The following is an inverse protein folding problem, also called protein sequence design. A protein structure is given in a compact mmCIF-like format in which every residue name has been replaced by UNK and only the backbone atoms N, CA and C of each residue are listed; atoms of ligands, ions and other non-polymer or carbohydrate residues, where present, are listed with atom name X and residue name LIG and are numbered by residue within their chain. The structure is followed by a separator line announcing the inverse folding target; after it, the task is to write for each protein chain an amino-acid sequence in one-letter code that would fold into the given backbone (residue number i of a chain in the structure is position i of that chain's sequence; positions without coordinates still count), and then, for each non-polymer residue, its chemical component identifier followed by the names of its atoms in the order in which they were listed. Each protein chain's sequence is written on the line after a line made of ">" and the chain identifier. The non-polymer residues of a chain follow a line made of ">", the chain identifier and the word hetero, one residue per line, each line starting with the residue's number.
data_IF_682328308057
#
_entry.id   IF_682328308057
#
_cell.length_a   1.000
_cell.length_b   1.000
_cell.length_c   1.000
_cell.angle_alpha   90.00
_cell.angle_beta   90.00
_cell.angle_gamma   90.00
#
_symmetry.space_group_name_H-M   'P 1'
#
loop_
_entity.id
_entity.type
_entity.pdbx_description
1 polymer ?
#
# COMPACT_ATOMS: atom_id res chain seq x y z
N UNK A 1 -61.00 -43.72 -11.22
CA UNK A 1 -59.97 -43.20 -10.64
C UNK A 1 -58.77 -43.43 -9.61
N UNK A 2 -57.01 -43.17 -10.06
CA UNK A 2 -56.43 -43.78 -9.71
C UNK A 2 -54.76 -42.93 -10.02
N UNK A 3 -54.78 -42.32 -8.85
CA UNK A 3 -53.63 -41.20 -8.60
C UNK A 3 -52.47 -41.62 -9.45
N UNK A 4 -52.06 -40.69 -10.41
CA UNK A 4 -50.35 -40.87 -10.64
C UNK A 4 -49.42 -40.22 -8.99
N UNK A 5 -49.13 -40.91 -8.66
CA UNK A 5 -47.81 -40.48 -8.13
C UNK A 5 -46.24 -40.63 -8.69
N UNK A 6 -45.74 -39.23 -9.40
CA UNK A 6 -44.53 -39.01 -9.77
C UNK A 6 -43.72 -38.71 -8.92
N UNK A 7 -42.42 -39.56 -8.96
CA UNK A 7 -41.29 -39.22 -7.77
C UNK A 7 -40.09 -38.14 -8.71
N UNK A 8 -40.25 -37.01 -8.12
CA UNK A 8 -39.49 -36.24 -8.72
C UNK A 8 -38.06 -36.51 -7.52
N UNK A 9 -36.63 -37.01 -8.43
CA UNK A 9 -35.63 -36.96 -7.47
C UNK A 9 -35.00 -35.45 -7.85
N UNK A 10 -35.02 -34.54 -6.91
CA UNK A 10 -34.24 -33.47 -6.76
C UNK A 10 -32.39 -33.93 -6.90
N UNK A 11 -32.06 -34.07 -7.77
CA UNK A 11 -30.71 -34.02 -7.44
C UNK A 11 -29.82 -32.34 -7.09
N UNK A 12 -29.43 -32.56 -6.08
CA UNK A 12 -28.98 -31.15 -5.61
C UNK A 12 -27.72 -31.18 -5.61
N UNK A 13 -27.21 -30.09 -7.17
CA UNK A 13 -26.02 -29.70 -7.39
C UNK A 13 -25.77 -28.60 -6.29
N UNK A 14 -24.38 -29.81 -5.37
CA UNK A 14 -23.72 -29.11 -4.77
C UNK A 14 -22.73 -28.31 -5.61
N UNK A 15 -22.89 -26.77 -5.59
CA UNK A 15 -21.47 -26.21 -6.03
C UNK A 15 -20.86 -25.89 -5.51
N UNK A 16 -19.63 -27.29 -5.06
CA UNK A 16 -17.99 -27.16 -4.70
C UNK A 16 -17.57 -25.75 -5.18
N UNK A 17 -17.39 -24.38 -4.93
CA UNK A 17 -17.00 -23.52 -4.86
C UNK A 17 -15.70 -24.40 -4.48
N UNK A 18 -14.85 -23.93 -6.30
CA UNK A 18 -13.45 -24.43 -6.12
C UNK A 18 -13.07 -23.34 -5.55
N UNK A 19 -11.88 -23.65 -4.14
CA UNK A 19 -11.27 -22.54 -3.92
C UNK A 19 -9.91 -21.97 -4.85
N UNK A 20 -10.27 -21.05 -5.19
CA UNK A 20 -9.09 -20.72 -6.04
C UNK A 20 -7.71 -20.72 -6.20
N UNK A 21 -7.07 -22.04 -6.30
CA UNK A 21 -5.72 -22.34 -6.00
C UNK A 21 -4.74 -20.86 -5.68
N UNK A 22 -4.39 -20.86 -4.48
CA UNK A 22 -3.27 -19.75 -4.35
C UNK A 22 -2.45 -19.22 -5.48
N UNK A 23 -2.15 -17.66 -5.37
CA UNK A 23 -0.84 -17.94 -6.70
C UNK A 23 0.01 -17.92 -6.09
N UNK A 24 1.41 -18.13 -6.75
CA UNK A 24 2.49 -17.97 -6.22
C UNK A 24 2.96 -16.98 -5.70
N UNK A 25 3.57 -17.01 -4.45
CA UNK A 25 4.88 -15.64 -3.98
C UNK A 25 5.74 -15.35 -5.08
N UNK A 26 6.58 -14.26 -5.08
CA UNK A 26 7.63 -14.04 -5.92
C UNK A 26 8.42 -13.00 -5.57
N UNK A 27 9.44 -12.91 -5.96
CA UNK A 27 10.40 -11.93 -5.33
C UNK A 27 11.22 -10.68 -6.73
N UNK A 28 11.20 -9.70 -6.74
CA UNK A 28 11.68 -9.18 -7.92
C UNK A 28 13.41 -8.65 -7.40
N UNK A 29 14.07 -9.04 -8.32
CA UNK A 29 15.51 -8.19 -8.29
C UNK A 29 15.90 -7.53 -9.21
N UNK A 30 17.17 -6.58 -8.92
CA UNK A 30 17.88 -5.86 -9.90
C UNK A 30 17.28 -4.34 -10.69
N UNK A 31 15.98 -4.48 -9.62
CA UNK A 31 15.02 -3.33 -10.57
C UNK A 31 15.03 -2.15 -8.83
N UNK A 32 15.36 -0.64 -9.51
CA UNK A 32 15.84 -0.04 -8.63
C UNK A 32 14.26 1.02 -8.40
N UNK A 33 13.24 0.08 -7.74
CA UNK A 33 12.25 0.52 -8.01
C UNK A 33 11.39 0.25 -6.20
N UNK A 34 11.65 0.75 -5.32
CA UNK A 34 11.39 0.14 -3.67
C UNK A 34 10.43 1.00 -3.63
N UNK A 35 9.67 0.90 -2.20
CA UNK A 35 9.10 1.57 -1.75
C UNK A 35 7.31 2.09 -2.06
N UNK A 36 7.37 1.52 -3.28
CA UNK A 36 5.51 1.82 -4.43
C UNK A 36 4.89 0.53 -4.09
N UNK A 37 4.60 0.62 -5.50
CA UNK A 37 3.41 -1.01 -5.46
C UNK A 37 3.22 -0.84 -7.15
N UNK A 38 2.35 -2.50 -6.76
CA UNK A 38 2.67 -2.87 -8.08
C UNK A 38 1.01 -2.74 -8.67
N UNK A 39 0.76 -2.47 -9.52
CA UNK A 39 -0.81 -1.82 -10.41
C UNK A 39 -0.55 -2.73 -11.09
N UNK A 40 -1.77 -3.91 -11.64
CA UNK A 40 -1.99 -4.59 -13.12
C UNK A 40 -3.00 -3.76 -13.74
N UNK A 41 -2.84 -3.64 -14.98
CA UNK A 41 -4.01 -2.82 -15.93
C UNK A 41 -4.06 -3.60 -17.52
N UNK A 42 -5.20 -4.15 -17.61
CA UNK A 42 -5.04 -5.28 -18.38
C UNK A 42 -4.85 -6.41 -18.21
N UNK A 43 -3.60 -6.90 -19.20
CA UNK A 43 -2.38 -7.55 -19.23
C UNK A 43 -1.22 -7.55 -18.94
N UNK A 44 -0.30 -6.18 -18.42
CA UNK A 44 0.14 -5.41 -18.09
C UNK A 44 0.53 -5.05 -16.50
N UNK A 45 1.37 -5.53 -16.48
CA UNK A 45 2.27 -5.04 -14.50
C UNK A 45 2.92 -3.65 -14.40
N UNK A 46 2.51 -2.90 -13.89
CA UNK A 46 3.48 -1.99 -13.23
C UNK A 46 4.21 -1.33 -11.95
N UNK A 47 5.18 -1.68 -11.77
CA UNK A 47 5.91 -1.65 -10.92
C UNK A 47 6.51 0.03 -10.52
N UNK A 48 5.96 0.41 -9.77
CA UNK A 48 6.34 2.06 -9.12
C UNK A 48 7.22 1.79 -7.84
N UNK A 49 8.44 2.46 -8.22
CA UNK A 49 8.95 2.68 -6.70
C UNK A 49 10.42 4.07 -6.73
N UNK A 50 10.11 4.47 -5.78
CA UNK A 50 11.46 5.13 -5.37
C UNK A 50 12.63 4.65 -6.13
N UNK A 51 13.64 5.72 -6.64
CA UNK A 51 15.19 5.12 -7.30
C UNK A 51 15.61 5.68 -6.54
N UNK A 52 17.41 4.96 -6.10
CA UNK A 52 18.03 5.13 -5.67
C UNK A 52 19.55 5.63 -5.95
N UNK A 53 19.50 4.95 -7.22
CA UNK A 53 20.76 4.33 -7.75
C UNK A 53 21.83 5.73 -8.56
N UNK A 54 20.94 7.08 -8.58
CA UNK A 54 21.92 8.45 -8.88
C UNK A 54 22.58 8.57 -7.73
N UNK A 55 22.74 7.81 -6.81
CA UNK A 55 23.50 8.40 -5.23
C UNK A 55 22.96 8.93 -4.02
N UNK A 56 21.14 8.80 -3.90
CA UNK A 56 20.57 9.06 -2.74
C UNK A 56 20.62 8.26 -1.80
N UNK A 57 21.14 9.25 -0.51
CA UNK A 57 21.21 8.75 0.66
C UNK A 57 20.57 9.06 1.99
N UNK A 58 19.22 8.18 2.13
CA UNK A 58 18.31 8.72 3.18
C UNK A 58 18.85 9.39 4.77
N UNK A 59 18.77 10.36 5.09
CA UNK A 59 19.02 11.04 6.11
C UNK A 59 20.43 12.05 5.93
N UNK A 60 20.56 11.97 4.66
CA UNK A 60 22.18 12.60 4.04
C UNK A 60 21.51 13.91 3.15
N UNK A 61 22.08 14.84 3.86
CA UNK A 61 21.42 16.46 3.37
C UNK A 61 22.78 16.52 2.10
N UNK A 62 21.89 17.17 0.77
CA UNK A 62 22.57 17.39 -0.01
C UNK A 62 23.03 16.24 -1.37
N UNK A 63 22.83 14.94 -0.80
CA UNK A 63 22.79 14.09 -1.78
C UNK A 63 21.67 14.04 -2.90
N UNK A 64 21.83 13.90 -4.28
CA UNK A 64 20.59 13.93 -5.60
C UNK A 64 19.46 12.74 -5.11
N UNK A 65 18.06 13.54 -5.73
CA UNK A 65 17.36 12.63 -5.66
C UNK A 65 16.63 12.03 -6.98
N UNK A 66 16.69 10.71 -7.33
CA UNK A 66 16.56 10.01 -8.24
C UNK A 66 15.22 10.19 -8.66
N UNK A 67 13.99 10.41 -8.18
CA UNK A 67 12.91 10.22 -8.88
C UNK A 67 12.33 9.02 -8.41
N UNK A 68 10.96 8.76 -9.03
CA UNK A 68 10.21 7.99 -9.44
C UNK A 68 10.52 7.23 -10.30
N UNK A 69 10.50 6.08 -10.81
CA UNK A 69 10.15 5.10 -11.81
C UNK A 69 9.42 4.47 -12.11
N UNK A 70 9.11 3.85 -13.59
CA UNK A 70 7.93 2.49 -13.50
C UNK A 70 9.05 1.69 -14.49
N UNK A 71 8.80 0.38 -14.25
CA UNK A 71 8.96 -0.64 -15.39
C UNK A 71 7.61 -1.50 -15.08
N UNK A 72 8.05 -2.11 -16.94
CA UNK A 72 6.62 -2.90 -17.05
C UNK A 72 6.59 -4.18 -17.15
N UNK A 73 6.16 -4.85 -17.20
CA UNK A 73 6.21 -6.83 -17.51
C UNK A 73 4.44 -7.15 -18.04
N UNK A 74 4.60 -8.42 -18.67
CA UNK A 74 3.61 -9.26 -19.18
C UNK A 74 3.20 -10.50 -18.22
N UNK A 75 4.60 -10.89 -17.68
CA UNK A 75 4.94 -12.02 -17.03
C UNK A 75 5.45 -11.98 -15.84
N UNK A 76 5.28 -10.99 -15.26
CA UNK A 76 6.28 -10.28 -13.76
C UNK A 76 7.63 -10.91 -14.31
N UNK A 77 8.35 -11.80 -15.18
CA UNK A 77 9.58 -11.98 -15.01
C UNK A 77 10.17 -10.87 -15.82
N UNK A 78 10.31 -10.99 -16.88
CA UNK A 78 10.79 -9.70 -17.62
C UNK A 78 10.28 -8.44 -17.89
N UNK A 79 11.13 -7.76 -16.73
CA UNK A 79 10.81 -6.09 -17.12
C UNK A 79 11.42 -5.16 -17.75
N UNK A 80 10.79 -4.06 -17.68
CA UNK A 80 11.50 -3.08 -19.05
C UNK A 80 12.56 -2.52 -18.04
N UNK A 81 13.59 -1.36 -18.69
CA UNK A 81 14.21 -0.43 -18.22
C UNK A 81 13.35 0.29 -17.40
N UNK A 82 13.44 0.90 -16.02
CA UNK A 82 12.76 2.04 -15.49
C UNK A 82 12.59 3.03 -16.33
N UNK A 83 11.64 3.98 -16.00
CA UNK A 83 11.38 4.94 -16.87
C UNK A 83 11.07 6.08 -15.54
N UNK A 84 11.57 7.11 -15.68
CA UNK A 84 11.40 7.87 -14.91
C UNK A 84 9.74 8.94 -15.22
N UNK A 85 8.72 9.45 -14.05
CA UNK A 85 7.92 9.76 -14.36
C UNK A 85 7.54 10.97 -14.60
N UNK A 86 8.69 11.55 -13.76
CA UNK A 86 8.30 13.22 -14.30
C UNK A 86 10.27 13.83 -13.25
N UNK A 87 10.77 14.73 -13.96
CA UNK A 87 12.04 14.87 -14.06
C UNK A 87 12.67 15.57 -12.27
N UNK A 88 13.56 14.79 -11.72
CA UNK A 88 13.53 15.33 -10.64
C UNK A 88 14.28 17.14 -10.31
N UNK A 89 14.64 17.67 -11.88
CA UNK A 89 14.80 18.55 -11.98
C UNK A 89 13.54 19.39 -12.52
N UNK A 90 12.25 18.85 -12.28
CA UNK A 90 10.98 19.72 -12.39
C UNK A 90 10.88 21.13 -11.52
N UNK A 91 10.08 21.86 -11.57
CA UNK A 91 10.11 22.63 -10.49
C UNK A 91 8.42 22.18 -9.91
N UNK A 92 8.33 22.27 -8.81
CA UNK A 92 7.31 22.47 -7.73
C UNK A 92 6.85 23.84 -7.64
N UNK A 93 5.73 23.80 -8.47
CA UNK A 93 5.24 25.04 -8.49
C UNK A 93 4.58 25.38 -6.91
N UNK A 94 4.14 24.73 -5.91
CA UNK A 94 3.90 25.05 -4.74
C UNK A 94 5.30 25.71 -3.61
N UNK A 95 6.35 25.35 -3.85
CA UNK A 95 7.78 25.86 -3.30
C UNK A 95 8.55 26.94 -4.29
N UNK A 96 8.26 26.43 -5.58
CA UNK A 96 9.15 27.09 -6.51
C UNK A 96 10.48 27.05 -6.42
N UNK A 97 10.51 25.43 -5.75
CA UNK A 97 12.05 24.73 -6.46
C UNK A 97 11.99 23.82 -6.99
N UNK A 98 13.64 22.78 -7.41
CA UNK A 98 13.05 21.46 -7.90
C UNK A 98 13.02 20.60 -6.79
N UNK A 99 12.60 19.32 -7.37
CA UNK A 99 12.52 18.53 -6.46
C UNK A 99 13.80 17.75 -6.32
N UNK A 100 15.03 17.90 -6.27
CA UNK A 100 16.03 17.44 -5.79
C UNK A 100 16.62 18.85 -4.92
N UNK A 101 15.69 19.76 -4.99
CA UNK A 101 16.25 20.79 -3.88
C UNK A 101 15.08 20.36 -2.41
N UNK A 102 13.81 19.96 -2.76
CA UNK A 102 12.70 19.75 -2.52
C UNK A 102 12.96 18.09 -1.05
N UNK A 103 13.27 17.07 -2.46
CA UNK A 103 13.48 15.81 -1.50
C UNK A 103 15.07 15.59 -0.90
N UNK A 104 15.97 16.18 -1.69
CA UNK A 104 17.21 15.93 -1.08
C UNK A 104 17.84 16.73 -0.11
N UNK A 105 17.54 18.12 -0.38
CA UNK A 105 18.80 19.46 0.40
C UNK A 105 18.70 18.69 1.62
N UNK A 106 17.46 18.51 2.65
CA UNK A 106 17.46 17.99 4.03
C UNK A 106 17.79 16.32 4.42
N UNK A 107 18.07 15.50 3.22
CA UNK A 107 18.25 14.24 3.40
C UNK A 107 16.80 13.54 3.72
N UNK A 108 15.75 14.00 3.83
CA UNK A 108 14.63 13.83 4.02
C UNK A 108 13.71 12.75 3.07
N UNK A 109 13.98 13.25 1.92
CA UNK A 109 13.78 11.95 0.96
C UNK A 109 12.32 13.03 0.25
N UNK A 110 11.91 12.03 -0.51
CA UNK A 110 10.53 11.97 -1.21
C UNK A 110 10.38 10.19 -1.35
N UNK A 111 9.09 9.96 -1.10
CA UNK A 111 9.29 8.25 -1.30
C UNK A 111 7.73 7.87 -1.29
N UNK A 112 7.33 6.72 -1.37
CA UNK A 112 5.76 6.17 -1.39
C UNK A 112 5.45 6.52 -2.81
N UNK A 113 5.94 5.89 -3.61
CA UNK A 113 4.84 6.73 -4.66
C UNK A 113 3.87 5.46 -5.41
N UNK A 114 2.36 5.88 -5.45
CA UNK A 114 1.02 5.57 -5.31
C UNK A 114 0.59 6.08 -6.73
N UNK A 115 0.32 4.94 -7.63
CA UNK A 115 -0.10 5.39 -9.11
C UNK A 115 -1.59 4.97 -8.38
N UNK A 116 -2.85 5.56 -9.24
CA UNK A 116 -4.42 5.59 -8.71
C UNK A 116 -4.61 6.07 -10.26
N UNK A 117 -6.29 5.18 -10.53
CA UNK A 117 -6.50 5.42 -11.75
C UNK A 117 -7.99 6.12 -11.64
N UNK A 118 -7.99 7.15 -11.62
CA UNK A 118 -9.59 7.63 -11.72
C UNK A 118 -10.33 7.36 -12.28
N UNK A 119 -11.35 5.97 -11.67
CA UNK A 119 -12.15 4.98 -12.11
C UNK A 119 -13.31 4.04 -11.00
N UNK A 120 -14.19 4.41 -10.91
CA UNK A 120 -15.10 4.14 -10.46
C UNK A 120 -15.75 5.12 -9.62
N UNK A 121 -14.88 5.96 -9.58
CA UNK A 121 -15.74 7.59 -8.70
C UNK A 121 -15.57 8.71 -8.92
N UNK A 122 -16.60 9.98 -8.57
CA UNK A 122 -15.85 11.09 -9.06
C UNK A 122 -16.43 11.37 -11.04
N UNK A 123 -15.34 11.77 -11.32
CA UNK A 123 -15.36 12.36 -12.80
C UNK A 123 -15.45 10.76 -13.56
N UNK A 124 -15.00 9.49 -12.90
CA UNK A 124 -15.19 8.89 -13.45
C UNK A 124 -13.79 8.72 -15.35
N UNK A 125 -13.34 9.66 -15.28
CA UNK A 125 -12.60 10.23 -16.70
C UNK A 125 -11.31 9.19 -16.62
N UNK A 126 -11.08 8.17 -16.20
CA UNK A 126 -9.57 7.65 -16.36
C UNK A 126 -8.40 8.19 -16.22
N UNK A 127 -8.29 9.24 -15.74
CA UNK A 127 -7.33 10.09 -15.27
C UNK A 127 -6.14 9.20 -14.82
N UNK A 128 -5.09 9.00 -14.61
CA UNK A 128 -3.90 8.76 -14.05
C UNK A 128 -3.51 9.75 -12.89
N UNK A 129 -3.10 9.26 -11.69
CA UNK A 129 -2.88 10.26 -10.72
C UNK A 129 -1.61 9.52 -10.18
N UNK A 130 -0.72 10.05 -9.71
CA UNK A 130 0.65 10.05 -9.23
C UNK A 130 0.41 10.33 -7.31
N UNK A 131 -0.03 10.04 -6.69
CA UNK A 131 0.77 10.43 -5.10
C UNK A 131 2.01 10.13 -4.46
N UNK A 132 2.26 10.41 -3.98
CA UNK A 132 3.79 10.42 -3.11
C UNK A 132 4.10 11.39 -1.72
N UNK A 133 4.83 11.32 -1.08
CA UNK A 133 5.15 12.01 0.28
C UNK A 133 6.39 12.99 0.29
N UNK A 134 6.30 13.67 0.75
CA UNK A 134 7.50 14.59 0.65
C UNK A 134 8.16 15.53 2.11
N UNK A 135 8.02 14.46 3.32
CA UNK A 135 8.74 14.54 4.30
C UNK A 135 9.04 15.78 4.39
N UNK A 136 10.01 16.67 4.11
CA UNK A 136 10.68 18.07 3.67
C UNK A 136 9.42 19.28 4.16
N UNK A 137 8.31 19.13 3.85
CA UNK A 137 7.39 20.03 3.80
C UNK A 137 6.94 20.22 4.68
N UNK A 138 6.60 19.23 5.64
CA UNK A 138 6.10 19.10 6.88
C UNK A 138 7.08 19.53 7.93
N UNK A 139 8.03 18.91 7.73
CA UNK A 139 9.63 19.42 8.87
C UNK A 139 9.48 20.85 8.47
N UNK A 140 9.55 21.50 7.63
CA UNK A 140 9.77 23.04 7.16
C UNK A 140 8.74 23.69 7.81
N UNK A 141 7.45 23.34 7.55
CA UNK A 141 6.29 24.56 7.69
C UNK A 141 5.03 24.12 8.53
N UNK A 142 4.71 22.15 8.76
CA UNK A 142 3.91 22.12 8.94
C UNK A 142 2.38 21.37 7.67
N UNK A 143 2.93 21.85 6.27
CA UNK A 143 2.08 21.88 5.60
C UNK A 143 1.71 20.34 5.13
N UNK A 144 0.74 19.62 4.94
CA UNK A 144 0.60 18.16 4.34
C UNK A 144 2.08 17.67 3.69
N UNK A 145 2.37 16.56 3.92
CA UNK A 145 3.77 15.67 3.66
C UNK A 145 3.37 15.08 1.88
N UNK A 146 2.49 15.57 1.29
CA UNK A 146 1.84 14.74 0.73
C UNK A 146 1.78 15.51 -0.92
N UNK A 147 2.03 15.07 -2.07
CA UNK A 147 1.62 15.61 -3.79
C UNK A 147 0.82 14.28 -4.02
N UNK A 148 0.04 15.42 -5.10
CA UNK A 148 -0.81 14.34 -6.21
C UNK A 148 -0.36 14.87 -7.73
N UNK A 149 0.08 14.47 -8.43
CA UNK A 149 0.25 14.79 -10.08
C UNK A 149 -0.69 13.87 -10.91
N UNK A 150 -1.29 15.15 -11.67
CA UNK A 150 -1.75 14.09 -13.05
C UNK A 150 -0.82 13.57 -13.96
N UNK A 151 -1.04 12.51 -14.19
CA UNK A 151 -0.26 11.77 -15.80
C UNK A 151 -1.20 11.19 -16.62
N UNK A 152 0.16 11.21 -17.75
CA UNK A 152 -0.77 11.14 -19.22
C UNK A 152 -1.31 9.29 -19.27
N UNK A 153 -0.85 8.73 -18.26
CA UNK A 153 -0.53 7.27 -18.58
C UNK A 153 -0.10 6.93 -17.32
N UNK A 154 -0.20 5.08 -17.44
CA UNK A 154 -0.06 4.23 -15.95
C UNK A 154 1.78 4.44 -15.95
N UNK A 155 2.16 4.74 -17.48
CA UNK A 155 4.02 4.90 -17.17
C UNK A 155 4.08 6.11 -17.54
N UNK A 156 3.41 7.24 -17.22
CA UNK A 156 3.50 8.39 -17.33
C UNK A 156 3.13 9.19 -18.73
N UNK A 157 4.28 10.14 -19.04
CA UNK A 157 4.87 11.15 -18.07
C UNK A 157 3.81 11.55 -16.95
N UNK A 158 4.19 12.04 -16.12
CA UNK A 158 3.79 12.80 -15.29
C UNK A 158 4.04 14.52 -14.95
N UNK A 159 2.75 14.82 -14.24
CA UNK A 159 2.84 16.87 -14.96
C UNK A 159 2.96 17.52 -13.69
N UNK A 160 2.20 18.38 -13.66
CA UNK A 160 1.73 19.86 -12.78
C UNK A 160 1.45 19.12 -11.24
N UNK A 161 1.99 19.40 -10.40
CA UNK A 161 1.68 18.87 -9.07
C UNK A 161 1.00 19.89 -8.31
N UNK A 162 -0.15 19.25 -7.63
CA UNK A 162 -1.19 19.54 -6.58
C UNK A 162 -1.02 19.54 -5.20
N UNK A 163 -0.73 20.13 -4.76
CA UNK A 163 -0.61 20.14 -2.90
C UNK A 163 -2.02 20.17 -2.40
N UNK A 164 -2.22 18.86 -1.77
CA UNK A 164 -3.36 18.36 -1.13
C UNK A 164 -4.06 19.46 0.21
N UNK A 165 -4.94 19.53 0.07
CA UNK A 165 -5.72 19.46 1.15
C UNK A 165 -6.51 18.97 2.25
N UNK A 166 -5.60 18.67 2.79
CA UNK A 166 -5.83 16.86 4.35
C UNK A 166 -5.68 17.71 5.17
N UNK A 167 -7.00 17.27 5.99
CA UNK A 167 -7.20 17.75 7.50
C UNK A 167 -7.12 16.66 9.10
N UNK A 168 -7.25 15.56 8.30
CA UNK A 168 -6.88 13.87 9.14
C UNK A 168 -5.79 13.44 8.77
N UNK A 169 -5.78 13.21 7.56
CA UNK A 169 -3.96 12.77 7.26
C UNK A 169 -2.89 13.81 7.14
N UNK A 170 -3.01 15.13 7.87
CA UNK A 170 -2.03 15.80 7.89
C UNK A 170 -0.50 16.13 8.01
N UNK A 171 -0.60 14.90 8.71
CA UNK A 171 0.71 14.51 9.16
C UNK A 171 2.10 14.25 8.06
N UNK A 172 3.28 13.57 8.13
CA UNK A 172 4.29 13.12 7.66
C UNK A 172 4.44 11.74 7.65
N UNK A 173 4.28 10.64 7.05
CA UNK A 173 4.28 9.60 7.14
C UNK A 173 4.10 8.64 5.69
N UNK A 174 4.34 7.33 6.03
CA UNK A 174 4.04 6.62 5.03
C UNK A 174 2.47 6.36 4.88
N UNK A 175 1.62 6.04 3.25
CA UNK A 175 0.79 6.05 3.07
C UNK A 175 0.24 5.16 2.38
N UNK A 176 -1.24 4.66 1.98
CA UNK A 176 -1.58 4.23 0.79
C UNK A 176 -2.58 4.79 0.21
N UNK A 177 -3.61 4.93 -1.08
CA UNK A 177 -4.63 5.50 -1.36
C UNK A 177 -5.87 3.89 -1.82
N UNK A 178 -6.59 3.85 -1.05
CA UNK A 178 -7.58 2.86 -1.68
C UNK A 178 -8.75 3.47 -2.15
N UNK A 179 -8.74 2.47 -3.18
CA UNK A 179 -9.78 2.95 -4.75
C UNK A 179 -10.86 1.89 -4.15
N UNK A 180 -12.12 2.32 -4.39
CA UNK A 180 -13.48 2.07 -4.17
C UNK A 180 -14.84 2.93 -5.11
N UNK A 181 -15.40 1.59 -5.70
CA UNK A 181 -16.39 1.96 -6.88
C UNK A 181 -17.50 2.95 -5.85
N UNK A 182 -17.93 3.81 -6.43
CA UNK A 182 -19.28 5.23 -5.79
C UNK A 182 -19.01 5.42 -4.83
N UNK A 183 -17.54 5.89 -4.09
CA UNK A 183 -17.09 6.85 -3.51
C UNK A 183 -15.97 7.01 -3.78
N UNK A 184 -15.28 8.22 -3.02
CA UNK A 184 -13.85 8.63 -3.50
C UNK A 184 -12.75 8.10 -2.87
N UNK A 185 -11.88 7.68 -3.45
CA UNK A 185 -10.36 7.20 -2.25
C UNK A 185 -10.58 7.29 -1.28
N UNK A 186 -10.23 6.66 -0.39
CA UNK A 186 -9.44 6.57 1.50
C UNK A 186 -8.30 6.26 1.20
N UNK A 187 -7.42 7.83 1.35
CA UNK A 187 -6.09 7.80 2.01
C UNK A 187 -5.79 7.18 3.59
N UNK A 188 -4.72 6.15 3.26
CA UNK A 188 -4.86 5.56 4.49
C UNK A 188 -3.16 5.87 5.22
N UNK A 189 -2.96 6.86 6.55
CA UNK A 189 -1.96 7.60 6.37
C UNK A 189 -0.99 7.24 7.99
N UNK A 190 0.11 6.95 8.02
CA UNK A 190 0.78 7.12 9.24
C UNK A 190 0.94 8.71 9.61
N UNK A 191 0.57 9.35 11.04
CA UNK A 191 0.96 10.40 11.76
C UNK A 191 2.46 10.47 12.26
N UNK A 192 2.89 11.69 12.12
CA UNK A 192 3.86 12.11 13.04
C UNK A 192 3.86 11.48 13.97
N UNK A 193 3.37 10.82 15.13
CA UNK A 193 3.22 10.75 16.37
C UNK A 193 3.04 9.07 16.10
N UNK A 194 3.39 8.38 14.91
CA UNK A 194 3.49 6.69 14.50
C UNK A 194 2.34 6.04 14.50
N UNK A 195 1.14 6.87 15.11
CA UNK A 195 -0.61 6.12 15.01
C UNK A 195 -1.18 6.76 13.50
N UNK A 196 -1.84 5.82 13.14
CA UNK A 196 -2.74 5.45 11.79
C UNK A 196 -4.22 6.29 11.75
N UNK A 197 -4.27 6.89 10.68
CA UNK A 197 -5.10 7.41 10.36
C UNK A 197 -6.15 7.10 8.41
N UNK A 198 -7.12 7.22 8.49
CA UNK A 198 -7.92 7.74 7.42
C UNK A 198 -8.84 9.08 7.09
N UNK A 199 -8.62 9.40 5.59
CA UNK A 199 -8.90 10.02 5.37
C UNK A 199 -9.99 10.08 3.96
N UNK A 200 -11.14 10.78 3.93
CA UNK A 200 -11.92 10.58 2.37
C UNK A 200 -11.40 11.54 1.49
N UNK A 201 -10.77 11.06 0.33
CA UNK A 201 -10.50 11.75 -0.79
C UNK A 201 -11.92 12.33 -1.51
N UNK A 202 -11.90 13.74 -2.09
CA UNK A 202 -12.37 14.33 -3.11
C UNK A 202 -13.19 13.41 -4.24
N UNK A 203 -13.98 14.19 -4.64
CA UNK A 203 -14.46 13.44 -6.90
C UNK A 203 -12.70 13.42 -7.51
N UNK A 204 -12.24 14.45 -7.16
CA UNK A 204 -11.11 14.29 -7.62
C UNK A 204 -9.82 13.15 -7.58
N UNK A 205 -9.59 13.19 -6.06
CA UNK A 205 -9.43 12.29 -5.67
C UNK A 205 -7.37 12.72 -5.14
N UNK A 206 -7.91 14.25 -5.17
CA UNK A 206 -6.16 14.73 -4.78
C UNK A 206 -6.37 15.70 -3.74
N UNK A 207 -7.63 15.63 -2.49
CA UNK A 207 -7.92 16.69 -1.76
C UNK A 207 -8.76 15.79 -0.74
N UNK A 208 -8.47 16.26 0.90
CA UNK A 208 -9.11 15.51 1.73
C UNK A 208 -11.15 16.33 1.95
N UNK A 209 -11.76 15.23 2.10
CA UNK A 209 -12.90 15.89 2.45
C UNK A 209 -13.15 16.16 3.90
N UNK A 210 -12.13 15.92 4.92
CA UNK A 210 -12.15 15.89 6.25
C UNK A 210 -13.15 14.85 7.33
N UNK A 211 -13.77 13.90 6.20
CA UNK A 211 -14.44 12.98 6.97
C UNK A 211 -13.46 11.30 6.51
N UNK A 212 -13.22 11.19 8.18
CA UNK A 212 -12.03 10.39 8.56
C UNK A 212 -12.20 9.90 9.76
N UNK A 213 -10.86 9.15 10.45
CA UNK A 213 -10.55 8.78 11.54
C UNK A 213 -9.59 8.89 11.89
N UNK A 214 -8.82 9.35 13.18
CA UNK A 214 -7.37 9.37 13.67
C UNK A 214 -7.50 7.94 14.64
N UNK A 215 -6.32 7.49 14.99
CA UNK A 215 -5.71 6.14 16.11
C UNK A 215 -6.51 5.16 15.65
N UNK A 216 -6.30 4.92 14.30
CA UNK A 216 -6.88 3.38 14.13
C UNK A 216 -6.37 2.14 14.71
N UNK A 217 -7.69 1.83 14.97
CA UNK A 217 -7.58 0.22 15.94
C UNK A 217 -6.41 0.23 17.02
N UNK A 218 -6.39 1.75 17.65
CA UNK A 218 -5.41 2.18 18.87
C UNK A 218 -4.21 1.60 18.40
N UNK A 219 -3.32 2.04 17.39
CA UNK A 219 -2.50 1.22 17.33
C UNK A 219 -1.39 2.92 17.26
N UNK A 220 -0.45 2.24 18.13
CA UNK A 220 1.20 3.53 17.88
C UNK A 220 2.59 2.51 17.37
N UNK A 221 3.29 3.43 17.03
CA UNK A 221 4.36 2.79 16.91
C UNK A 221 4.63 2.08 15.74
N UNK A 222 3.45 2.45 14.51
CA UNK A 222 3.31 1.38 13.28
C UNK A 222 3.45 2.32 12.34
N UNK A 223 3.34 2.05 10.57
CA UNK A 223 3.68 2.44 9.51
C UNK A 223 3.21 1.54 8.67
N UNK A 224 3.32 2.39 7.53
CA UNK A 224 2.87 1.33 6.19
C UNK A 224 1.63 1.20 6.28
N UNK A 225 0.58 1.71 6.32
CA UNK A 225 -0.70 1.49 6.25
C UNK A 225 -0.87 0.85 4.44
N UNK A 226 -1.56 -0.24 4.31
CA UNK A 226 -2.73 0.09 3.40
C UNK A 226 -3.45 -1.67 3.70
N UNK A 227 -4.47 -1.49 3.02
CA UNK A 227 -5.53 -2.32 2.67
C UNK A 227 -6.26 -3.07 1.51
N UNK A 228 -6.88 -4.06 1.64
CA UNK A 228 -7.71 -4.54 0.62
C UNK A 228 -8.92 -5.03 0.86
N UNK A 229 -10.07 -5.04 0.11
CA UNK A 229 -11.17 -5.72 0.55
C UNK A 229 -11.91 -7.18 -0.03
N UNK A 230 -11.24 -7.74 1.47
CA UNK A 230 -11.54 -9.43 1.14
C UNK A 230 -13.10 -9.97 0.99
N UNK A 231 -13.75 -9.56 -0.48
CA UNK A 231 -14.94 -10.07 -1.26
C UNK A 231 -15.61 -11.39 -0.15
N UNK A 232 -14.49 -12.50 0.06
CA UNK A 232 -14.82 -13.54 0.36
C UNK A 232 -15.27 -13.59 1.80
N UNK A 233 -15.47 -12.51 2.54
CA UNK A 233 -15.58 -12.42 4.19
C UNK A 233 -16.57 -11.08 4.31
N UNK A 234 -16.20 -9.88 3.43
CA UNK A 234 -16.99 -8.63 3.32
C UNK A 234 -16.44 -7.97 4.16
N UNK A 235 -15.30 -7.95 4.09
CA UNK A 235 -14.40 -6.89 5.17
C UNK A 235 -13.17 -6.53 4.38
N UNK A 236 -12.56 -4.95 5.41
CA UNK A 236 -11.40 -4.45 4.97
C UNK A 236 -10.45 -4.74 5.67
N UNK A 237 -9.13 -5.67 5.39
CA UNK A 237 -8.16 -6.23 5.81
C UNK A 237 -6.80 -4.91 6.02
N UNK A 238 -6.13 -4.31 6.69
CA UNK A 238 -5.23 -3.30 6.94
C UNK A 238 -4.31 -4.27 7.19
N UNK A 239 -3.03 -4.24 6.36
CA UNK A 239 -1.82 -4.08 7.15
C UNK A 239 -1.07 -3.27 6.79
N UNK A 240 -0.14 -3.48 8.03
CA UNK A 240 1.08 -2.28 8.49
C UNK A 240 2.08 -2.81 8.96
N UNK A 241 3.53 -2.13 9.06
CA UNK A 241 4.44 -2.30 10.09
C UNK A 241 4.07 -2.18 11.58
N UNK A 242 4.43 -3.12 12.10
CA UNK A 242 4.40 -3.29 13.58
C UNK A 242 5.85 -3.83 14.05
N UNK A 243 6.94 -3.22 14.43
CA UNK A 243 6.35 -1.48 14.82
C UNK A 243 6.93 -1.19 13.55
N UNK A 244 6.82 0.52 13.28
CA UNK A 244 7.58 1.49 12.50
C UNK A 244 9.08 1.22 12.59
N UNK A 245 9.75 1.45 11.38
CA UNK A 245 11.57 1.15 11.52
C UNK A 245 11.65 1.26 9.88
N UNK A 246 11.85 2.61 9.56
CA UNK A 246 12.65 3.06 8.25
C UNK A 246 13.86 2.16 7.78
N UNK A 247 13.69 1.57 6.40
CA UNK A 247 15.15 0.55 6.40
C UNK A 247 15.15 -0.81 7.11
N UNK A 248 14.48 -1.14 8.37
CA UNK A 248 14.70 -2.07 8.74
C UNK A 248 14.76 -3.63 8.25
N UNK A 249 15.95 -4.48 8.25
CA UNK A 249 15.66 -5.84 8.07
C UNK A 249 14.85 -6.84 8.73
N UNK A 250 13.29 -6.81 8.51
CA UNK A 250 12.90 -7.94 9.47
C UNK A 250 11.87 -7.77 10.54
N UNK A 251 10.74 -6.21 9.87
CA UNK A 251 10.04 -5.61 11.04
C UNK A 251 8.58 -6.94 10.87
N UNK A 252 7.95 -6.86 11.98
CA UNK A 252 6.74 -7.57 11.38
C UNK A 252 5.63 -6.79 10.68
N UNK A 253 4.90 -7.93 10.40
CA UNK A 253 3.63 -6.79 9.45
C UNK A 253 2.80 -7.44 10.31
N UNK A 254 1.75 -6.35 11.28
CA UNK A 254 0.66 -6.59 11.99
C UNK A 254 -0.73 -6.38 10.94
N UNK A 255 -2.13 -6.90 11.54
CA UNK A 255 -3.24 -6.77 10.52
C UNK A 255 -4.19 -5.85 11.23
N UNK A 256 -5.21 -5.46 10.83
CA UNK A 256 -6.52 -4.99 11.55
C UNK A 256 -7.59 -5.00 10.71
N UNK A 257 -9.02 -5.24 10.79
CA UNK A 257 -10.05 -5.05 9.95
C UNK A 257 -11.23 -4.42 10.46
N UNK A 258 -12.20 -3.74 9.36
CA UNK A 258 -13.14 -3.08 8.99
C UNK A 258 -14.15 -3.43 8.02
N UNK A 259 -15.41 -2.85 8.15
CA UNK A 259 -16.70 -3.39 7.03
C UNK A 259 -16.61 -1.70 6.18
N UNK A 260 -15.81 -1.07 6.49
CA UNK A 260 -15.14 0.60 5.26
C UNK A 260 -14.07 0.88 5.73
N UNK A 261 -13.30 1.19 4.84
CA UNK A 261 -12.26 1.42 4.33
C UNK A 261 -11.96 2.82 5.26
N UNK A 262 -13.13 3.61 6.01
CA UNK A 262 -13.18 4.73 6.66
C UNK A 262 -12.78 4.00 8.36
N UNK A 263 -13.27 3.27 8.35
CA UNK A 263 -13.23 2.48 9.82
C UNK A 263 -14.36 2.36 10.09
N UNK A 264 -14.74 1.95 11.55
CA UNK A 264 -13.92 1.51 12.63
C UNK A 264 -13.33 0.36 12.20
N UNK A 265 -11.66 0.54 12.36
CA UNK A 265 -10.80 -0.37 12.54
C UNK A 265 -10.23 -1.56 13.81
N UNK A 266 -10.35 -2.05 13.44
CA UNK A 266 -10.40 -3.42 14.84
C UNK A 266 -8.70 -4.33 14.62
N UNK A 267 -7.85 -4.21 15.62
CA UNK A 267 -6.78 -4.83 15.69
C UNK A 267 -7.03 -5.83 16.54
N UNK A 268 -6.84 -7.32 16.03
CA UNK A 268 -6.92 -8.29 17.26
C UNK A 268 -5.88 -8.15 18.94
N UNK A 269 -6.79 -7.98 19.87
CA UNK A 269 -6.09 -7.88 21.23
C UNK A 269 -5.47 -9.45 21.24
N UNK A 270 -4.47 -9.51 21.98
CA UNK A 270 -3.77 -10.79 22.99
C UNK A 270 -5.03 -10.74 24.22
N UNK A 271 -5.00 -11.57 24.07
CA UNK A 271 -5.45 -11.79 25.98
C UNK A 271 -4.62 -13.03 26.62
N UNK A 272 -5.04 -13.09 27.87
CA UNK A 272 -3.81 -13.85 29.01
C UNK A 272 -3.06 -13.20 30.27
N UNK A 273 -2.61 -13.78 31.25
CA UNK A 273 -1.68 -12.74 31.69
C UNK A 273 -0.68 -13.01 31.04
N UNK A 274 0.31 -12.04 31.21
CA UNK A 274 1.61 -11.59 30.64
C UNK A 274 1.45 -12.10 28.99
N UNK A 275 0.30 -11.61 28.34
CA UNK A 275 0.04 -11.67 26.71
C UNK A 275 1.28 -11.03 26.03
N UNK A 276 2.31 -11.47 24.91
CA UNK A 276 2.55 -10.49 24.32
C UNK A 276 1.90 -9.25 23.66
N UNK A 277 2.39 -8.03 23.19
CA UNK A 277 1.76 -6.87 22.91
C UNK A 277 0.96 -6.97 21.97
N UNK A 278 1.55 -7.81 20.89
CA UNK A 278 1.33 -7.57 19.43
C UNK A 278 0.89 -9.31 19.05
N UNK A 279 1.30 -10.44 19.25
CA UNK A 279 0.59 -11.59 19.11
C UNK A 279 -0.51 -12.23 17.74
N UNK A 280 -1.68 -11.74 18.79
CA UNK A 280 -2.92 -12.04 17.69
C UNK A 280 -2.83 -11.33 16.33
N UNK A 281 -2.88 -10.06 16.38
CA UNK A 281 -2.25 -9.42 15.45
C UNK A 281 -1.25 -9.55 14.22
N UNK A 282 -0.49 -9.95 14.76
CA UNK A 282 0.92 -10.36 14.22
C UNK A 282 0.85 -11.65 12.90
N UNK A 283 0.74 -11.29 11.96
CA UNK A 283 0.79 -11.38 10.51
C UNK A 283 1.76 -12.21 10.26
N UNK A 284 3.18 -11.57 9.95
CA UNK A 284 4.37 -12.00 10.01
C UNK A 284 5.35 -11.30 11.35
N UNK A 285 6.20 -12.07 11.41
CA UNK A 285 7.33 -11.61 12.71
C UNK A 285 8.19 -10.89 12.03
N UNK A 286 8.48 -11.45 10.70
CA UNK A 286 9.97 -10.59 10.46
C UNK A 286 9.65 -10.26 8.66
N UNK A 287 8.19 -10.21 8.23
CA UNK A 287 7.75 -9.59 6.89
C UNK A 287 8.88 -10.40 5.70
N UNK A 288 9.45 -11.76 5.76
CA UNK A 288 9.99 -12.16 5.13
C UNK A 288 11.27 -12.00 5.06
N UNK A 289 11.85 -10.78 5.72
CA UNK A 289 13.11 -10.53 5.78
C UNK A 289 13.28 -8.99 5.72
N UNK A 290 12.09 -8.34 4.95
CA UNK A 290 11.98 -6.73 4.90
C UNK A 290 11.19 -5.95 5.52
N UNK A 291 10.33 -4.80 4.62
CA UNK A 291 9.42 -3.92 6.08
C UNK A 291 7.88 -4.32 4.85
N UNK A 292 6.80 -3.92 5.50
CA UNK A 292 5.90 -4.34 4.65
C UNK A 292 5.52 -2.76 3.83
N UNK A 293 4.88 -2.79 2.47
CA UNK A 293 4.89 -1.54 2.42
C UNK A 293 3.27 -1.02 1.60
N UNK A 294 3.05 -2.08 0.81
CA UNK A 294 1.62 -1.68 0.38
C UNK A 294 1.15 -2.86 -0.16
N UNK A 295 0.05 -3.28 -0.15
CA UNK A 295 -1.15 -4.32 -1.06
C UNK A 295 -1.36 -3.99 -2.47
N UNK A 296 -0.89 -4.66 -3.12
CA UNK A 296 -1.15 -4.89 -4.74
C UNK A 296 -1.92 -6.25 -4.96
N UNK A 297 -2.87 -5.61 -5.62
CA UNK A 297 -3.45 -6.27 -6.51
C UNK A 297 -3.32 -7.18 -7.96
N UNK A 298 -2.58 -8.47 -7.80
CA UNK A 298 -2.24 -9.28 -8.93
C UNK A 298 -3.00 -10.57 -9.60
N UNK A 299 -3.12 -10.17 -10.54
CA UNK A 299 -4.41 -11.54 -10.92
C UNK A 299 -5.48 -11.81 -10.29
N UNK A 300 -5.64 -10.72 -9.63
CA UNK A 300 -6.87 -10.60 -8.87
C UNK A 300 -7.15 -11.11 -7.50
N UNK A 301 -5.82 -11.14 -7.11
CA UNK A 301 -5.23 -11.61 -5.35
C UNK A 301 -4.72 -10.16 -4.96
N UNK A 302 -5.00 -10.08 -3.42
CA UNK A 302 -4.08 -9.38 -2.98
C UNK A 302 -2.47 -9.97 -2.63
N UNK A 303 -1.80 -9.13 -2.55
CA UNK A 303 -0.07 -9.60 -2.39
C UNK A 303 0.24 -8.57 -1.55
N UNK A 304 0.64 -8.58 -0.34
CA UNK A 304 1.67 -7.68 0.75
C UNK A 304 3.19 -7.23 -0.14
N UNK A 305 3.04 -6.16 -0.87
CA UNK A 305 4.77 -5.44 -0.96
C UNK A 305 5.42 -5.93 -0.36
N UNK A 306 6.55 -6.13 -0.45
CA UNK A 306 7.70 -5.93 1.18
C UNK A 306 8.82 -5.63 0.49
N UNK A 307 9.51 -4.44 0.99
CA UNK A 307 10.86 -3.98 0.05
C UNK A 307 11.72 -4.78 1.33
N UNK A 308 12.73 -5.96 0.78
CA UNK A 308 14.00 -6.56 1.65
C UNK A 308 14.84 -5.60 2.13
N UNK A 309 15.01 -4.28 2.35
CA UNK A 309 15.54 -3.84 2.68
C UNK A 309 16.99 -4.19 3.88
N UNK A 310 18.06 -3.65 3.48
CA UNK A 310 19.22 -4.24 4.06
C UNK A 310 19.93 -3.73 5.65
N UNK A 311 19.05 -2.77 5.42
CA UNK A 311 19.79 -0.99 6.71
C UNK A 311 20.49 -0.36 5.92
N UNK A 312 20.86 -0.23 5.01
CA UNK A 312 21.54 0.76 4.55
C UNK A 312 20.75 1.80 3.78
N UNK A 313 21.35 3.37 3.67
CA UNK A 313 20.50 4.49 3.79
C UNK A 313 20.59 4.56 2.06
N UNK A 314 21.25 3.79 1.20
CA UNK A 314 21.56 3.84 0.05
C UNK A 314 20.76 2.18 -0.34
N UNK A 315 19.54 2.18 -0.78
CA UNK A 315 18.89 0.70 -0.87
C UNK A 315 18.58 0.52 -2.61
N UNK A 316 19.90 0.81 -3.51
CA UNK A 316 19.27 0.90 -4.65
C UNK A 316 19.36 -0.68 -5.20
N UNK A 317 19.88 -1.63 -4.92
CA UNK A 317 20.54 -2.99 -4.69
C UNK A 317 19.01 -3.73 -3.79
N UNK A 318 17.87 -3.28 -3.10
CA UNK A 318 16.96 -3.62 -2.12
C UNK A 318 16.22 -4.43 -3.05
N UNK A 319 15.84 -6.00 -2.41
CA UNK A 319 14.81 -6.70 -3.37
C UNK A 319 13.41 -6.54 -3.10
N UNK A 320 12.47 -6.62 -4.05
CA UNK A 320 10.99 -6.59 -3.42
C UNK A 320 10.25 -7.68 -3.91
N UNK A 321 9.76 -8.30 -2.34
CA UNK A 321 8.92 -9.56 -2.31
C UNK A 321 7.61 -9.37 -2.44
N UNK A 322 6.36 -10.24 -2.80
CA UNK A 322 5.52 -10.26 -2.83
C UNK A 322 4.62 -11.50 -2.67
N UNK A 323 4.08 -11.26 -1.35
CA UNK A 323 3.64 -12.36 -0.27
C UNK A 323 2.19 -12.28 -0.47
N UNK A 324 1.45 -13.91 -0.94
CA UNK A 324 0.20 -13.40 -1.01
C UNK A 324 -0.93 -13.42 0.18
N UNK A 325 -1.77 -12.73 0.02
CA UNK A 325 -2.57 -12.42 1.54
C UNK A 325 -3.61 -13.48 1.68
N UNK A 326 -3.82 -14.51 2.12
CA UNK A 326 -4.81 -15.40 2.32
C UNK A 326 -6.09 -15.05 4.00
N UNK A 327 -6.93 -14.49 3.67
CA UNK A 327 -7.42 -14.31 5.02
C UNK A 327 -8.45 -15.63 4.76
N UNK A 328 -8.51 -16.26 6.15
CA UNK A 328 -9.22 -17.58 6.37
C UNK A 328 -10.29 -17.45 7.42
N UNK A 329 -10.13 -15.57 7.80
CA UNK A 329 -10.82 -15.48 9.43
C UNK A 329 -10.35 -16.36 10.38
N UNK A 330 -10.60 -15.89 11.72
CA UNK A 330 -10.26 -15.79 12.75
C UNK A 330 -11.09 -17.14 13.60
N UNK A 331 -10.92 -18.92 13.67
CA UNK A 331 -11.57 -19.92 13.87
C UNK A 331 -11.07 -19.75 15.56
N UNK A 332 -12.30 -20.01 16.26
CA UNK A 332 -11.79 -19.96 17.48
C UNK A 332 -11.56 -21.97 17.94
N UNK A 333 -11.89 -22.45 17.27
CA UNK A 333 -11.24 -23.51 17.38
C UNK A 333 -9.97 -24.13 16.65
N UNK A 334 -9.48 -23.27 15.75
CA UNK A 334 -7.71 -23.02 15.28
C UNK A 334 -7.10 -22.50 16.39
N UNK A 335 -6.21 -23.43 17.40
CA UNK A 335 -5.34 -23.07 17.68
C UNK A 335 -4.58 -23.85 16.95
N UNK A 336 -2.67 -23.30 16.34
CA UNK A 336 -2.92 -21.60 16.91
C UNK A 336 -3.97 -20.75 16.13
N UNK A 337 -3.85 -19.57 17.09
CA UNK A 337 -4.83 -18.05 15.94
C UNK A 337 -4.18 -18.16 14.75
N UNK A 338 -4.59 -18.71 13.56
CA UNK A 338 -3.92 -18.05 12.03
C UNK A 338 -5.02 -17.85 11.42
N UNK A 339 -5.30 -16.59 11.43
CA UNK A 339 -6.38 -15.98 10.31
C UNK A 339 -6.13 -15.61 9.30
N UNK A 340 -4.68 -15.84 9.03
CA UNK A 340 -4.17 -15.98 7.66
C UNK A 340 -3.54 -17.03 7.13
N UNK A 341 -3.46 -18.09 5.97
CA UNK A 341 -2.39 -18.84 5.31
C UNK A 341 -1.33 -18.47 5.74
N UNK A 342 0.06 -19.39 6.48
CA UNK A 342 1.14 -18.60 6.73
C UNK A 342 1.96 -18.23 5.86
N UNK A 343 2.70 -17.32 5.90
CA UNK A 343 3.38 -16.83 4.91
C UNK A 343 4.88 -17.64 4.10
N UNK A 344 4.74 -17.95 3.12
CA UNK A 344 6.06 -19.10 2.80
C UNK A 344 7.19 -18.36 2.67
N UNK A 345 7.36 -16.84 2.23
CA UNK A 345 8.55 -16.04 2.11
C UNK A 345 9.72 -17.01 0.75
N UNK A 346 8.74 -17.54 0.00
CA UNK A 346 9.20 -18.35 -1.28
C UNK A 346 9.73 -17.18 -2.10
#
# INVERSE_FOLDING_TARGET
>A
MALLVALTVLASLACRTASAAAGADFTLTGLDLHDGKLVQTGSTYYLYGTEYGCGFTWGQAGTPWCGFGVSTSTDKVTWSAATILFSPHDIDSWTGTTWTVECGSTGAGCFNPRMIQRTGWGADDGSWLLWFNAPADYNRSGANAYYALSCTGPAGPCGSPHKPSLSVCGGNGDFDVLTRTGAGPVLLCTQADQTLSSEQLDQWGTDGTGAGANDLAGLTAVESPSAYHDTAHDLWIMTYSDPNCGYCSGDGTGYATATSPLGPWTAPANSGVSAPATGRRDLSATSCGGQPRAVSFVDGRPYQGIDLWNGSLDETAAPVHFEQLVYTAPSPAAAPWQPFRPWTCD
#
